data_IF_502283143762
#
_entry.id   IF_502283143762
#
_cell.length_a   1.000
_cell.length_b   1.000
_cell.length_c   1.000
_cell.angle_alpha   90.00
_cell.angle_beta   90.00
_cell.angle_gamma   90.00
#
_symmetry.space_group_name_H-M   'P 1'
#
loop_
_entity.id
_entity.type
_entity.pdbx_description
1 polymer ?
#
# COMPACT_ATOMS: atom_id res chain seq x y z
N UNK A 1 15.59 -2.65 23.36
CA UNK A 1 16.08 -1.30 22.85
C UNK A 1 15.51 -0.19 22.20
N UNK A 2 16.24 1.37 22.31
CA UNK A 2 15.64 2.14 21.99
C UNK A 2 15.43 2.79 20.94
N UNK A 3 14.34 3.18 20.52
CA UNK A 3 13.52 3.56 19.13
C UNK A 3 14.72 4.06 18.10
N UNK A 4 15.30 5.00 18.55
CA UNK A 4 16.51 5.32 17.59
C UNK A 4 17.61 4.11 17.16
N UNK A 5 17.73 3.39 17.87
CA UNK A 5 18.91 2.06 17.46
C UNK A 5 18.14 1.54 16.66
N UNK A 6 16.54 1.16 17.03
CA UNK A 6 16.31 0.49 16.00
C UNK A 6 16.11 0.99 14.68
N UNK A 7 15.19 1.71 14.48
CA UNK A 7 15.61 2.41 13.27
C UNK A 7 16.67 2.59 12.47
N UNK A 8 17.42 3.24 13.10
CA UNK A 8 18.97 3.22 12.75
C UNK A 8 19.33 1.84 12.09
N UNK A 9 19.57 1.06 12.97
CA UNK A 9 20.48 -0.51 12.37
C UNK A 9 19.44 -1.13 11.48
N UNK A 10 18.28 -1.07 11.55
CA UNK A 10 17.42 -0.92 10.40
C UNK A 10 17.73 -0.53 9.24
N UNK A 11 18.06 0.89 9.13
CA UNK A 11 17.95 1.47 8.05
C UNK A 11 20.27 1.41 7.35
N UNK A 12 20.78 1.44 8.37
CA UNK A 12 22.33 0.91 8.38
C UNK A 12 22.12 -0.70 7.64
N UNK A 13 21.65 -1.45 7.94
CA UNK A 13 21.64 -2.76 7.62
C UNK A 13 21.05 -2.85 6.16
N UNK A 14 20.23 -1.91 5.67
CA UNK A 14 19.37 -1.80 4.29
C UNK A 14 20.66 -0.96 3.47
N UNK A 15 21.27 -0.21 4.03
CA UNK A 15 22.52 0.44 3.19
C UNK A 15 23.05 -0.31 3.22
N UNK A 16 23.85 -1.24 3.88
CA UNK A 16 25.10 -2.17 3.97
C UNK A 16 24.75 -3.22 2.52
N UNK A 17 23.78 -3.87 2.82
CA UNK A 17 22.93 -4.69 1.60
C UNK A 17 23.00 -4.11 0.44
N UNK A 18 22.42 -3.66 0.44
CA UNK A 18 22.59 -2.26 -1.18
C UNK A 18 23.46 -2.06 -1.48
N UNK A 19 24.57 -1.85 -0.98
CA UNK A 19 26.33 -2.09 -1.10
C UNK A 19 26.52 -3.09 -1.58
N UNK A 20 26.65 -4.23 -0.66
CA UNK A 20 26.84 -5.83 -1.33
C UNK A 20 26.33 -6.00 -2.49
N UNK A 21 25.35 -5.44 -2.11
CA UNK A 21 23.64 -5.94 -3.41
C UNK A 21 24.77 -6.14 -4.95
N UNK A 22 25.12 -4.44 -5.00
CA UNK A 22 25.91 -3.37 -6.25
C UNK A 22 26.83 -4.37 -6.89
N UNK A 23 27.79 -4.95 -5.66
CA UNK A 23 29.11 -6.17 -5.71
C UNK A 23 28.65 -7.46 -6.26
N UNK A 24 27.41 -7.95 -5.53
CA UNK A 24 27.43 -9.73 -6.03
C UNK A 24 27.02 -9.61 -7.80
N UNK A 25 27.18 -11.09 -7.98
CA UNK A 25 26.59 -11.35 -9.37
C UNK A 25 26.26 -12.83 -9.37
N UNK A 26 25.73 -13.33 -8.31
CA UNK A 26 24.95 -14.80 -8.34
C UNK A 26 23.91 -14.51 -8.01
N UNK A 27 22.55 -14.87 -8.91
CA UNK A 27 20.89 -15.14 -8.56
C UNK A 27 21.04 -15.57 -6.76
N UNK A 28 21.26 -16.29 -6.69
CA UNK A 28 21.06 -16.85 -5.02
C UNK A 28 21.63 -15.82 -3.94
N UNK A 29 22.96 -15.40 -4.25
CA UNK A 29 23.24 -14.23 -3.19
C UNK A 29 22.13 -12.83 -3.34
N UNK A 30 21.65 -12.56 -4.47
CA UNK A 30 20.55 -11.31 -4.87
C UNK A 30 19.56 -12.04 -3.97
N UNK A 31 18.97 -12.87 -4.16
CA UNK A 31 18.04 -13.83 -3.66
C UNK A 31 17.98 -13.11 -1.74
N UNK A 32 19.35 -13.97 -1.25
CA UNK A 32 19.63 -13.69 0.25
C UNK A 32 19.66 -12.53 0.76
N UNK A 33 20.40 -11.43 -0.28
CA UNK A 33 20.72 -10.33 0.24
C UNK A 33 19.41 -9.23 0.28
N UNK A 34 18.39 -9.62 -0.59
CA UNK A 34 17.13 -9.49 -1.01
C UNK A 34 16.40 -9.75 0.27
N UNK A 35 16.27 -10.92 0.30
CA UNK A 35 15.27 -11.19 1.98
C UNK A 35 15.84 -10.86 3.19
N UNK A 36 16.99 -10.29 3.31
CA UNK A 36 17.77 -9.69 4.49
C UNK A 36 17.37 -7.90 4.53
N UNK A 37 17.63 -7.41 3.26
CA UNK A 37 16.82 -5.94 2.84
C UNK A 37 15.28 -6.19 3.10
N UNK A 38 14.63 -6.61 3.38
CA UNK A 38 13.56 -7.09 3.39
C UNK A 38 13.19 -7.33 5.16
N UNK A 39 13.76 -8.24 5.92
CA UNK A 39 13.92 -8.09 7.01
C UNK A 39 14.51 -6.69 7.44
N UNK A 40 15.26 -6.01 7.70
CA UNK A 40 15.96 -5.02 7.54
C UNK A 40 14.37 -3.79 7.80
N UNK A 41 13.83 -3.60 6.63
CA UNK A 41 12.64 -2.65 6.24
C UNK A 41 11.59 -3.52 7.11
N UNK A 42 10.98 -4.24 7.66
CA UNK A 42 10.51 -4.23 8.88
C UNK A 42 10.63 -3.83 10.24
N UNK A 43 11.89 -3.31 10.51
CA UNK A 43 11.94 -2.39 11.15
C UNK A 43 11.92 -0.73 11.64
N UNK A 44 11.69 -0.43 9.98
CA UNK A 44 11.60 0.99 10.30
C UNK A 44 10.40 1.51 10.51
N UNK A 45 9.17 1.01 10.63
CA UNK A 45 7.99 1.53 10.71
C UNK A 45 7.39 1.35 12.41
N UNK A 46 7.82 0.19 12.89
CA UNK A 46 7.22 0.39 14.35
C UNK A 46 8.10 1.60 15.20
N UNK A 47 9.52 1.64 15.00
CA UNK A 47 9.98 2.97 15.92
C UNK A 47 9.46 4.23 15.69
N UNK A 48 8.83 4.57 14.16
CA UNK A 48 8.51 5.83 14.07
C UNK A 48 7.11 6.00 14.83
N UNK A 49 6.11 5.55 14.69
CA UNK A 49 4.96 5.33 15.57
C UNK A 49 5.30 5.29 16.77
N UNK A 50 6.20 4.96 17.50
CA UNK A 50 6.65 4.76 18.53
C UNK A 50 7.57 6.10 19.20
N UNK A 51 8.31 6.88 18.83
CA UNK A 51 8.62 7.93 18.59
C UNK A 51 7.36 8.86 18.82
N UNK A 52 6.93 9.19 17.88
CA UNK A 52 5.76 9.93 17.21
C UNK A 52 4.47 10.04 18.41
N UNK A 53 4.42 8.74 19.41
CA UNK A 53 3.87 8.65 20.20
C UNK A 53 3.93 9.56 21.78
N UNK A 54 5.11 9.23 21.72
CA UNK A 54 6.11 9.65 23.23
C UNK A 54 6.34 11.67 22.64
N UNK A 55 6.39 12.24 21.77
CA UNK A 55 6.98 13.40 21.33
C UNK A 55 6.06 14.71 21.41
N UNK A 56 4.46 13.98 20.85
CA UNK A 56 3.45 14.59 20.23
C UNK A 56 2.38 14.22 21.28
N UNK A 57 1.43 15.29 21.50
CA UNK A 57 0.02 15.08 22.47
C UNK A 57 -0.58 13.91 21.80
N UNK A 58 -1.73 13.36 22.33
CA UNK A 58 -2.54 12.85 21.83
C UNK A 58 -3.90 13.23 20.76
N UNK A 59 -3.81 15.03 21.39
CA UNK A 59 -4.57 15.88 20.26
C UNK A 59 -3.57 15.94 18.62
N UNK A 60 -2.52 15.99 18.45
CA UNK A 60 -1.71 16.56 17.83
C UNK A 60 -1.39 15.43 16.82
N UNK A 61 -1.45 13.79 17.21
CA UNK A 61 -0.73 12.33 16.88
C UNK A 61 -1.38 12.87 15.14
N UNK A 62 -2.40 12.38 15.51
CA UNK A 62 -2.97 12.27 13.69
C UNK A 62 -2.22 13.21 12.56
N UNK A 63 -1.97 14.64 13.02
CA UNK A 63 -1.29 15.32 11.84
C UNK A 63 -0.12 14.76 11.40
N UNK A 64 0.59 14.56 12.60
CA UNK A 64 2.14 14.29 12.80
C UNK A 64 2.33 12.66 11.83
N UNK A 65 1.37 11.54 12.31
CA UNK A 65 1.04 10.79 11.19
C UNK A 65 0.89 10.68 10.22
N UNK A 66 0.02 11.96 9.91
CA UNK A 66 -0.29 11.97 8.26
C UNK A 66 1.08 12.12 7.30
N UNK A 67 1.99 13.36 8.57
CA UNK A 67 3.13 13.93 8.01
C UNK A 67 4.56 12.45 7.54
N UNK A 68 4.05 11.72 8.37
CA UNK A 68 4.87 10.75 8.14
C UNK A 68 4.29 9.96 6.87
N UNK A 69 3.44 9.94 6.70
CA UNK A 69 2.69 8.67 6.10
C UNK A 69 2.86 9.14 4.34
N UNK A 70 2.61 10.51 4.26
CA UNK A 70 2.84 11.44 2.92
C UNK A 70 4.41 10.92 2.70
N UNK A 71 5.36 11.27 3.26
CA UNK A 71 6.60 10.97 3.11
C UNK A 71 6.94 9.61 2.38
N UNK A 72 6.17 8.58 2.37
CA UNK A 72 6.15 7.59 2.19
C UNK A 72 5.57 7.47 0.32
N UNK A 73 4.18 7.93 0.37
CA UNK A 73 3.89 8.16 -1.05
C UNK A 73 4.69 9.33 -2.11
N UNK A 74 5.37 10.09 -1.15
CA UNK A 74 6.36 11.36 -1.91
C UNK A 74 7.88 10.65 -2.17
N UNK A 75 8.56 9.53 -1.19
CA UNK A 75 9.36 8.22 -1.54
C UNK A 75 8.81 7.53 -3.06
N UNK A 76 7.76 6.90 -2.64
CA UNK A 76 7.04 6.12 -4.00
C UNK A 76 7.00 7.34 -5.52
N UNK A 77 6.35 8.67 -5.00
CA UNK A 77 6.13 9.22 -6.43
C UNK A 77 7.62 9.45 -6.93
N UNK A 78 8.41 9.96 -6.07
CA UNK A 78 10.16 10.60 -6.43
C UNK A 78 10.64 9.30 -6.92
N UNK A 79 11.14 8.42 -6.01
CA UNK A 79 12.16 7.24 -6.41
C UNK A 79 11.94 6.71 -8.09
N UNK A 80 10.91 6.26 -8.34
CA UNK A 80 11.05 5.67 -9.78
C UNK A 80 11.70 6.51 -10.96
N UNK A 81 11.44 8.07 -10.72
CA UNK A 81 11.97 8.57 -11.90
C UNK A 81 13.34 9.10 -11.88
N UNK A 82 13.77 9.26 -10.34
CA UNK A 82 15.52 9.48 -9.81
C UNK A 82 16.26 8.17 -9.98
N UNK A 83 15.42 7.24 -9.55
CA UNK A 83 16.15 5.85 -10.25
C UNK A 83 16.47 5.31 -11.22
N UNK A 84 15.39 5.87 -12.09
CA UNK A 84 15.53 5.62 -14.11
C UNK A 84 16.08 6.67 -14.60
N UNK A 85 16.34 7.94 -13.93
CA UNK A 85 17.66 8.63 -14.77
C UNK A 85 18.98 8.70 -13.94
N UNK A 86 19.16 8.00 -12.72
CA UNK A 86 20.43 7.34 -12.50
C UNK A 86 20.61 6.68 -13.02
N UNK A 87 20.20 5.30 -13.57
CA UNK A 87 20.53 4.45 -14.46
C UNK A 87 20.78 4.55 -15.97
N UNK A 88 20.14 5.56 -16.53
CA UNK A 88 20.01 6.14 -17.44
C UNK A 88 21.46 6.65 -17.43
N UNK A 89 22.00 7.68 -16.73
CA UNK A 89 23.43 8.02 -16.73
C UNK A 89 24.44 7.04 -16.35
N UNK A 90 24.42 6.76 -15.43
CA UNK A 90 25.41 5.79 -14.75
C UNK A 90 24.89 4.08 -14.67
N UNK A 91 25.84 3.11 -14.49
CA UNK A 91 25.26 1.86 -14.07
C UNK A 91 24.76 1.40 -13.14
N UNK A 92 23.53 0.77 -13.60
CA UNK A 92 22.63 -0.09 -12.43
C UNK A 92 22.96 -0.28 -10.71
N UNK A 93 24.33 -0.83 -11.06
CA UNK A 93 25.03 -1.35 -9.92
C UNK A 93 25.83 -0.02 -9.32
N UNK A 94 25.84 1.20 -9.73
CA UNK A 94 26.59 2.71 -9.70
C UNK A 94 25.64 3.01 -8.72
N UNK A 95 24.22 3.09 -9.34
CA UNK A 95 22.45 3.29 -8.60
C UNK A 95 22.42 2.99 -7.42
N UNK A 96 22.74 1.93 -7.53
CA UNK A 96 22.58 0.99 -6.06
C UNK A 96 23.15 1.55 -5.14
N UNK A 97 24.58 1.53 -5.42
CA UNK A 97 25.69 1.53 -4.48
C UNK A 97 25.23 3.05 -3.62
N UNK A 98 25.40 4.20 -4.44
CA UNK A 98 24.89 5.25 -4.34
C UNK A 98 23.69 5.14 -3.30
N UNK A 99 22.42 4.83 -3.77
CA UNK A 99 21.60 4.56 -2.91
C UNK A 99 21.74 4.27 -1.37
N UNK A 100 22.30 3.07 -1.40
CA UNK A 100 23.17 1.94 -0.13
C UNK A 100 24.02 3.53 0.48
N UNK A 101 24.88 3.92 0.03
CA UNK A 101 25.68 4.44 0.67
C UNK A 101 25.20 5.69 1.32
N UNK A 102 23.60 6.58 0.44
CA UNK A 102 23.27 7.05 0.78
C UNK A 102 22.39 6.92 2.13
N UNK A 103 21.80 5.62 2.38
CA UNK A 103 20.96 5.64 3.22
C UNK A 103 21.59 4.94 4.46
N UNK A 104 23.26 4.83 3.94
CA UNK A 104 24.17 4.27 5.59
C UNK A 104 24.84 5.79 6.02
N UNK A 105 24.90 6.86 5.63
CA UNK A 105 24.82 8.36 6.01
C UNK A 105 23.97 9.09 6.17
N UNK A 106 22.78 8.70 6.04
CA UNK A 106 21.18 9.02 6.11
C UNK A 106 21.25 8.15 8.00
N UNK A 107 21.51 7.09 7.82
CA UNK A 107 21.06 6.24 9.37
C UNK A 107 22.38 7.07 10.44
N UNK A 108 23.46 7.32 9.73
CA UNK A 108 24.36 7.37 11.06
C UNK A 108 23.76 9.33 11.37
N UNK A 109 23.45 9.81 10.61
CA UNK A 109 22.73 11.19 10.74
C UNK A 109 21.62 11.20 11.82
N UNK A 110 20.76 9.85 11.41
CA UNK A 110 19.50 9.91 12.26
C UNK A 110 20.30 9.41 13.74
N UNK A 111 21.16 8.63 13.68
CA UNK A 111 22.09 8.27 15.04
C UNK A 111 22.32 10.09 15.92
N UNK A 112 22.33 10.77 15.17
CA UNK A 112 22.69 11.95 16.05
C UNK A 112 21.73 12.83 16.30
N UNK A 113 21.29 13.11 15.27
CA UNK A 113 19.98 13.95 15.52
C UNK A 113 18.56 12.89 16.17
N UNK A 114 18.30 11.84 15.85
CA UNK A 114 16.83 11.33 17.08
C UNK A 114 16.78 11.34 18.40
N UNK A 115 16.32 11.72 19.11
CA UNK A 115 16.01 11.74 20.10
C UNK A 115 15.52 11.16 21.01
N UNK A 116 15.64 9.95 21.63
CA UNK A 116 14.40 9.25 22.04
C UNK A 116 13.30 9.33 22.76
N UNK A 117 13.60 10.12 23.50
CA UNK A 117 12.48 10.64 24.79
C UNK A 117 12.73 12.50 24.62
N UNK A 118 11.58 13.56 25.11
CA UNK A 118 11.50 14.70 25.38
C UNK A 118 12.12 14.71 26.56
N UNK A 119 12.51 14.14 27.45
CA UNK A 119 13.01 13.72 28.37
C UNK A 119 14.59 13.91 27.91
N UNK A 120 15.16 13.88 26.77
CA UNK A 120 16.63 13.42 26.56
C UNK A 120 16.91 14.83 26.07
N UNK A 121 15.34 16.14 26.38
CA UNK A 121 15.80 17.72 25.49
C UNK A 121 15.54 18.41 26.58
N UNK A 122 15.37 17.59 28.07
CA UNK A 122 14.83 18.65 29.43
C UNK A 122 13.54 18.94 29.39
N UNK A 123 12.19 18.60 28.39
CA UNK A 123 11.10 18.63 27.98
C UNK A 123 10.53 17.77 29.13
N UNK A 124 9.52 18.14 30.08
CA UNK A 124 8.66 17.37 31.09
C UNK A 124 7.97 16.23 30.01
N UNK A 125 7.89 14.69 30.51
CA UNK A 125 7.17 13.89 29.52
C UNK A 125 6.09 14.74 29.68
N UNK A 126 4.82 14.09 28.60
CA UNK A 126 3.84 13.77 28.84
C UNK A 126 3.18 12.79 29.68
N UNK A 127 3.13 12.37 30.89
CA UNK A 127 3.18 11.15 31.17
C UNK A 127 1.70 10.82 30.18
N UNK A 128 1.52 9.28 29.61
CA UNK A 128 0.15 9.24 29.46
C UNK A 128 -0.17 8.62 31.16
N UNK A 129 -0.90 9.71 31.47
CA UNK A 129 -1.58 9.15 32.77
C UNK A 129 -2.67 8.12 32.49
N UNK A 130 -2.41 6.93 32.92
CA UNK A 130 -3.29 5.89 32.93
C UNK A 130 -4.45 6.52 33.25
N UNK A 131 -5.27 7.20 32.61
CA UNK A 131 -6.83 7.35 33.56
C UNK A 131 -7.55 6.19 33.19
N UNK A 132 -7.29 5.72 34.68
CA UNK A 132 -7.95 4.30 35.49
C UNK A 132 -9.11 4.82 35.78
N UNK A 133 -10.04 4.90 34.52
CA UNK A 133 -11.12 5.11 34.31
C UNK A 133 -11.50 3.51 34.67
N UNK A 134 -12.66 3.53 36.12
CA UNK A 134 -13.43 2.56 36.33
C UNK A 134 -14.54 2.70 35.11
N UNK A 135 -14.32 1.57 34.30
CA UNK A 135 -15.90 0.61 33.65
C UNK A 135 -15.63 -0.63 34.02
N UNK A 136 -16.46 -0.67 35.10
CA UNK A 136 -17.32 -1.74 35.15
C UNK A 136 -18.15 -1.89 33.81
N UNK A 137 -17.78 -3.19 32.89
CA UNK A 137 -18.58 -3.88 32.59
C UNK A 137 -18.37 -5.34 32.12
N UNK A 138 -19.57 -6.07 32.71
CA UNK A 138 -18.99 -7.34 31.92
C UNK A 138 -19.13 -7.48 30.81
N UNK A 139 -17.76 -7.76 30.25
CA UNK A 139 -17.34 -7.80 28.89
C UNK A 139 -17.39 -9.07 28.29
N UNK A 140 -18.37 -10.23 27.93
CA UNK A 140 -17.91 -11.73 27.68
C UNK A 140 -16.58 -11.32 26.25
N UNK A 141 -15.20 -11.76 27.30
CA UNK A 141 -14.09 -11.52 26.19
C UNK A 141 -13.94 -12.55 25.25
N UNK A 142 -14.34 -12.30 24.01
CA UNK A 142 -14.67 -12.92 22.73
C UNK A 142 -12.52 -13.65 22.48
N UNK A 143 -12.71 -14.85 22.77
CA UNK A 143 -11.50 -16.13 22.67
C UNK A 143 -10.84 -15.52 20.90
N UNK A 144 -9.97 -15.57 20.56
CA UNK A 144 -8.99 -15.32 19.57
C UNK A 144 -9.32 -16.74 18.59
N UNK A 145 -9.67 -17.31 19.49
CA UNK A 145 -10.34 -18.85 18.34
C UNK A 145 -11.81 -18.36 17.53
N UNK A 146 -12.73 -17.66 18.28
CA UNK A 146 -13.59 -17.51 17.99
C UNK A 146 -13.57 -16.22 16.73
N UNK A 147 -12.34 -15.78 16.84
CA UNK A 147 -12.23 -14.81 15.91
C UNK A 147 -11.99 -14.83 14.96
N UNK A 148 -10.88 -16.33 14.78
CA UNK A 148 -10.26 -16.88 13.49
C UNK A 148 -11.59 -17.81 13.28
N UNK A 149 -12.22 -18.42 14.00
CA UNK A 149 -13.83 -18.85 13.35
C UNK A 149 -14.77 -18.09 12.67
N UNK A 150 -14.83 -16.88 12.52
CA UNK A 150 -15.61 -15.99 11.99
C UNK A 150 -14.97 -16.23 10.74
N UNK A 151 -16.22 -16.31 9.68
CA UNK A 151 -16.25 -16.44 7.85
C UNK A 151 -16.03 -14.86 7.72
N UNK A 152 -16.45 -14.19 8.60
CA UNK A 152 -16.23 -12.68 7.75
C UNK A 152 -14.70 -12.42 8.09
N UNK A 153 -13.87 -12.41 8.58
CA UNK A 153 -12.67 -12.05 8.87
C UNK A 153 -11.69 -13.03 7.52
N UNK A 154 -12.04 -13.91 7.22
CA UNK A 154 -11.36 -14.74 5.80
C UNK A 154 -12.13 -14.37 4.25
N UNK A 155 -13.08 -13.63 4.45
CA UNK A 155 -13.72 -13.37 3.05
C UNK A 155 -13.10 -11.61 3.45
N UNK A 156 -12.98 -10.68 3.99
CA UNK A 156 -12.56 -9.42 4.30
C UNK A 156 -10.96 -9.85 4.36
N UNK A 157 -10.21 -10.75 4.62
CA UNK A 157 -9.08 -10.96 4.49
C UNK A 157 -8.11 -11.53 2.70
N UNK A 158 -9.46 -12.77 2.36
CA UNK A 158 -8.95 -12.69 0.60
C UNK A 158 -9.37 -11.71 -0.10
N UNK A 159 -10.30 -10.56 0.51
CA UNK A 159 -10.05 -9.34 -0.42
C UNK A 159 -9.57 -8.41 -0.56
N UNK A 160 -8.23 -8.54 0.75
CA UNK A 160 -7.55 -7.72 0.79
C UNK A 160 -6.28 -7.95 0.11
N UNK A 161 -6.03 -9.40 0.43
CA UNK A 161 -4.68 -10.51 -0.25
C UNK A 161 -5.04 -9.77 -1.62
N UNK A 162 -6.19 -9.81 -2.59
CA UNK A 162 -6.14 -9.97 -3.63
C UNK A 162 -6.01 -8.30 -4.41
N UNK A 163 -6.66 -7.78 -3.08
CA UNK A 163 -6.31 -6.39 -3.91
C UNK A 163 -4.96 -5.66 -3.88
N UNK A 164 -4.42 -6.28 -2.85
CA UNK A 164 -2.80 -5.39 -2.42
C UNK A 164 -2.18 -6.22 -3.12
N UNK A 165 -2.56 -7.66 -3.83
CA UNK A 165 -1.70 -8.56 -4.34
C UNK A 165 -1.39 -8.21 -6.07
N UNK A 166 -3.12 -7.59 -6.51
CA UNK A 166 -3.14 -7.00 -7.60
C UNK A 166 -2.09 -5.37 -7.75
N UNK A 167 -2.42 -4.60 -6.80
CA UNK A 167 -1.94 -3.46 -6.25
C UNK A 167 -0.34 -3.80 -6.57
N UNK A 168 0.43 -4.76 -5.72
CA UNK A 168 2.27 -5.00 -6.23
C UNK A 168 2.14 -5.65 -7.00
N UNK A 169 1.45 -6.16 -7.90
CA UNK A 169 1.61 -6.81 -9.39
C UNK A 169 2.06 -5.35 -10.43
N UNK A 170 1.04 -4.42 -10.20
CA UNK A 170 0.87 -3.58 -11.09
C UNK A 170 2.03 -2.36 -10.94
N UNK A 171 2.17 -2.62 -9.56
CA UNK A 171 4.16 -1.45 -8.95
C UNK A 171 4.99 -2.23 -9.80
N UNK A 172 4.98 -3.39 -9.08
CA UNK A 172 6.55 -3.80 -9.64
C UNK A 172 6.83 -4.68 -10.72
N UNK A 173 5.36 -4.52 -11.86
CA UNK A 173 5.93 -5.17 -12.96
C UNK A 173 5.18 -4.51 -14.12
N UNK A 174 4.44 -2.79 -13.51
CA UNK A 174 3.65 -2.54 -14.64
C UNK A 174 4.84 -1.74 -15.60
N UNK A 175 5.81 -0.75 -15.36
CA UNK A 175 7.23 -0.92 -15.88
C UNK A 175 7.61 -1.76 -16.71
N UNK A 176 7.83 -2.41 -16.60
CA UNK A 176 8.28 -3.87 -17.15
C UNK A 176 7.62 -4.14 -18.76
N UNK A 177 5.42 -4.08 -17.93
CA UNK A 177 4.95 -4.60 -19.34
C UNK A 177 4.74 -3.23 -19.99
N UNK A 178 5.21 -2.26 -19.85
CA UNK A 178 5.27 -1.26 -20.58
C UNK A 178 6.45 -0.79 -21.48
N UNK A 179 7.26 -1.38 -21.27
CA UNK A 179 8.78 -1.21 -21.58
C UNK A 179 8.55 -2.98 -22.52
N UNK A 180 8.35 -3.57 -22.36
CA UNK A 180 8.62 -5.26 -23.02
C UNK A 180 7.50 -5.44 -23.81
N UNK A 181 6.00 -5.16 -23.83
CA UNK A 181 4.97 -5.39 -24.57
C UNK A 181 4.67 -4.08 -25.27
N UNK A 182 4.82 -2.73 -24.87
CA UNK A 182 4.39 -1.33 -25.57
C UNK A 182 5.37 -0.96 -26.16
N UNK A 183 6.42 -1.13 -26.18
CA UNK A 183 7.57 -0.20 -26.70
C UNK A 183 7.83 1.15 -25.96
N UNK A 184 7.51 1.35 -24.89
CA UNK A 184 7.59 2.35 -24.00
C UNK A 184 8.80 2.59 -23.47
N UNK A 185 9.26 3.87 -23.42
CA UNK A 185 10.60 4.41 -22.86
C UNK A 185 10.40 3.98 -21.32
N UNK A 186 11.90 3.76 -20.85
CA UNK A 186 11.81 3.38 -19.40
C UNK A 186 11.31 4.96 -18.39
N UNK A 187 11.72 5.88 -19.10
CA UNK A 187 11.26 7.14 -18.42
C UNK A 187 9.46 6.97 -18.17
N UNK A 188 8.71 7.18 -19.84
CA UNK A 188 7.24 6.68 -19.15
C UNK A 188 6.59 5.66 -17.98
N UNK A 189 7.41 4.57 -18.24
CA UNK A 189 7.60 3.35 -17.31
C UNK A 189 7.58 4.06 -15.80
N UNK A 190 8.78 4.44 -15.70
CA UNK A 190 8.69 5.46 -14.32
C UNK A 190 7.77 6.32 -13.86
N UNK A 191 6.97 7.32 -14.96
CA UNK A 191 6.51 8.49 -14.63
C UNK A 191 5.26 7.66 -14.23
N UNK A 192 4.66 6.50 -14.89
CA UNK A 192 3.23 5.49 -14.84
C UNK A 192 3.58 5.56 -12.90
N UNK A 193 4.14 4.87 -12.56
CA UNK A 193 4.77 4.20 -11.09
C UNK A 193 4.40 5.83 -10.50
N UNK A 194 5.09 6.77 -10.44
CA UNK A 194 5.12 7.91 -10.10
C UNK A 194 3.68 8.25 -10.06
N UNK A 195 2.88 8.00 -10.84
CA UNK A 195 1.46 8.83 -10.85
C UNK A 195 0.81 7.84 -10.23
N UNK A 196 1.02 6.52 -10.35
CA UNK A 196 -0.11 5.45 -9.21
C UNK A 196 0.03 5.92 -8.02
N UNK A 197 1.53 6.18 -7.08
CA UNK A 197 1.24 6.28 -5.68
C UNK A 197 1.40 7.64 -5.91
N UNK A 198 0.83 9.28 -6.47
CA UNK A 198 0.24 10.14 -6.55
C UNK A 198 -1.08 10.31 -6.39
N UNK A 199 -1.99 9.19 -7.75
CA UNK A 199 -2.88 9.00 -7.46
C UNK A 199 -3.70 8.37 -6.43
N UNK A 200 -2.97 7.17 -5.79
CA UNK A 200 -3.09 6.55 -4.66
C UNK A 200 -2.91 7.52 -3.41
N UNK A 201 -2.18 8.14 -3.07
CA UNK A 201 -2.21 9.65 -1.99
C UNK A 201 -4.01 9.97 -2.05
N UNK A 202 -4.11 10.65 -2.96
CA UNK A 202 -5.15 11.11 -3.27
C UNK A 202 -6.66 10.33 -3.28
N UNK A 203 -6.66 9.07 -3.40
CA UNK A 203 -7.58 7.81 -3.61
C UNK A 203 -7.78 7.36 -1.51
N UNK A 204 -6.65 7.55 -1.33
CA UNK A 204 -6.75 7.31 0.53
C UNK A 204 -7.62 8.09 1.10
N UNK A 205 -6.66 9.11 0.63
CA UNK A 205 -7.83 10.50 1.40
C UNK A 205 -9.22 10.54 1.08
N UNK A 206 -9.57 10.13 -0.25
CA UNK A 206 -10.80 10.22 -0.51
C UNK A 206 -11.99 9.28 -0.27
N UNK A 207 -11.00 8.01 -0.09
CA UNK A 207 -11.88 6.95 0.45
C UNK A 207 -12.05 7.03 2.31
N UNK A 208 -10.73 7.76 2.89
CA UNK A 208 -11.13 8.07 4.44
C UNK A 208 -12.37 9.28 4.45
N UNK A 209 -12.50 10.35 3.52
CA UNK A 209 -13.55 11.44 3.76
C UNK A 209 -14.52 10.13 3.51
N UNK A 210 -14.82 9.78 2.05
CA UNK A 210 -16.21 9.27 2.08
C UNK A 210 -16.86 8.16 2.70
N UNK A 211 -15.80 7.70 3.41
CA UNK A 211 -15.62 6.46 3.95
C UNK A 211 -17.21 7.30 5.49
N UNK A 212 -16.22 8.15 5.97
CA UNK A 212 -16.69 8.71 7.25
C UNK A 212 -17.72 9.28 7.29
N UNK A 213 -17.76 10.04 6.18
CA UNK A 213 -19.40 10.89 5.61
C UNK A 213 -20.57 9.44 5.20
N UNK A 214 -20.27 8.67 4.89
CA UNK A 214 -21.10 7.51 4.44
C UNK A 214 -21.61 7.14 5.96
N UNK A 215 -20.44 6.81 6.87
CA UNK A 215 -20.91 6.64 7.93
C UNK A 215 -22.33 7.18 9.05
N UNK A 216 -21.52 8.53 8.74
CA UNK A 216 -22.41 9.51 9.39
C UNK A 216 -23.64 9.83 9.09
N UNK A 217 -24.04 9.30 7.98
CA UNK A 217 -25.77 9.36 7.36
C UNK A 217 -25.86 7.90 7.53
N UNK A 218 -25.51 6.54 7.59
CA UNK A 218 -26.12 5.36 7.90
C UNK A 218 -25.93 5.18 9.29
N UNK A 219 -25.62 5.40 10.01
CA UNK A 219 -25.40 5.00 11.67
C UNK A 219 -24.99 3.56 11.27
N UNK A 220 -24.89 3.18 12.98
CA UNK A 220 -24.58 1.81 13.20
C UNK A 220 -25.53 0.84 12.90
N UNK A 221 -25.33 0.08 11.34
CA UNK A 221 -25.74 -0.88 11.35
C UNK A 221 -25.24 -1.88 11.67
N UNK A 222 -26.16 -3.20 12.20
CA UNK A 222 -25.89 -4.62 12.60
C UNK A 222 -25.57 -5.76 11.39
N UNK A 223 -26.09 -5.20 9.91
CA UNK A 223 -26.02 -5.41 9.16
C UNK A 223 -25.45 -5.15 7.89
N UNK A 224 -24.68 -5.31 7.19
CA UNK A 224 -24.43 -4.61 5.90
C UNK A 224 -23.15 -2.92 6.64
N UNK A 225 -22.26 -3.45 6.93
CA UNK A 225 -21.43 -1.91 6.86
C UNK A 225 -21.35 -0.85 5.90
N UNK A 226 -22.03 0.14 5.97
CA UNK A 226 -21.73 1.27 4.94
C UNK A 226 -20.70 1.63 4.17
N UNK A 227 -19.60 1.01 4.63
CA UNK A 227 -18.60 1.05 4.13
C UNK A 227 -17.48 0.10 3.64
N UNK A 228 -18.42 -0.84 3.02
CA UNK A 228 -18.86 -2.23 2.08
C UNK A 228 -19.24 -1.57 0.78
N UNK A 229 -20.10 -0.44 0.63
CA UNK A 229 -20.88 -0.03 -0.77
C UNK A 229 -19.50 0.72 -1.25
N UNK A 230 -19.12 1.89 -0.28
CA UNK A 230 -17.95 2.29 -0.92
C UNK A 230 -16.63 1.17 -1.38
N UNK A 231 -16.28 0.73 -0.59
CA UNK A 231 -15.42 -0.39 -0.99
C UNK A 231 -15.65 -1.15 -2.16
N UNK A 232 -17.20 -1.49 -2.69
CA UNK A 232 -17.34 -2.46 -3.94
C UNK A 232 -17.12 -1.66 -4.65
N UNK A 233 -17.46 -0.13 -4.78
CA UNK A 233 -16.95 0.57 -5.69
C UNK A 233 -16.02 1.00 -6.25
N UNK A 234 -14.63 0.96 -5.14
CA UNK A 234 -13.39 1.41 -4.99
C UNK A 234 -12.82 -0.24 -6.25
N UNK A 235 -13.27 -0.80 -5.67
CA UNK A 235 -12.87 -2.26 -6.35
C UNK A 235 -13.29 -2.53 -7.14
N UNK A 236 -14.15 -2.18 -7.53
CA UNK A 236 -14.63 -2.38 -9.34
C UNK A 236 -14.53 -1.19 -9.78
N UNK A 237 -13.93 0.03 -9.01
CA UNK A 237 -13.17 1.13 -9.82
C UNK A 237 -11.67 0.70 -10.48
N UNK A 238 -11.30 -0.01 -9.72
CA UNK A 238 -10.07 -0.98 -9.38
C UNK A 238 -9.84 -1.89 -10.52
N UNK A 239 -10.89 -2.56 -11.15
CA UNK A 239 -10.75 -3.96 -12.28
C UNK A 239 -11.14 -3.08 -13.44
N UNK A 240 -11.90 -1.58 -13.15
CA UNK A 240 -12.69 -1.31 -14.17
C UNK A 240 -11.04 -0.70 -15.28
N UNK A 241 -10.24 0.21 -14.22
CA UNK A 241 -8.96 1.11 -14.36
C UNK A 241 -7.71 0.01 -15.01
N UNK A 242 -8.30 -1.04 -14.41
CA UNK A 242 -7.03 -2.14 -14.93
C UNK A 242 -7.32 -3.37 -16.64
N UNK A 243 -9.03 -3.12 -16.51
CA UNK A 243 -9.36 -3.16 -17.58
C UNK A 243 -9.32 -2.76 -19.08
N UNK A 244 -9.39 -1.08 -18.61
CA UNK A 244 -8.77 0.27 -19.46
C UNK A 244 -7.34 -0.15 -19.83
N UNK A 245 -6.18 -0.60 -18.64
CA UNK A 245 -4.87 -0.14 -19.01
C UNK A 245 -5.06 -1.14 -20.05
N UNK A 246 -5.00 -2.53 -19.77
CA UNK A 246 -5.36 -3.47 -20.42
C UNK A 246 -5.27 -3.44 -21.90
N UNK A 247 -7.01 -3.10 -22.39
CA UNK A 247 -7.46 -2.71 -23.65
C UNK A 247 -7.02 -1.49 -24.32
N UNK A 248 -6.58 -0.74 -23.56
CA UNK A 248 -6.36 1.06 -24.48
C UNK A 248 -4.90 0.95 -24.14
N UNK A 249 -4.29 0.68 -23.68
CA UNK A 249 -2.47 0.70 -23.87
C UNK A 249 -2.33 -0.53 -25.10
N UNK A 250 -2.66 -0.97 -25.94
CA UNK A 250 -2.06 -1.63 -27.55
C UNK A 250 -1.56 -0.92 -28.18
N UNK A 251 -0.48 -1.47 -28.51
CA UNK A 251 0.68 -1.36 -29.80
C UNK A 251 0.44 -0.65 -30.96
N UNK A 252 -1.06 -1.23 -31.37
CA UNK A 252 -2.10 -0.41 -32.52
C UNK A 252 -2.63 0.58 -31.78
N UNK A 253 -3.03 2.04 -31.41
CA UNK A 253 -3.76 2.54 -30.67
C UNK A 253 -5.01 2.60 -31.84
N UNK A 254 -6.15 2.89 -31.64
CA UNK A 254 -7.15 2.84 -31.91
C UNK A 254 -7.13 4.68 -31.93
N UNK A 255 -7.15 5.45 -33.08
CA UNK A 255 -7.43 6.88 -33.18
C UNK A 255 -8.93 7.59 -32.90
N UNK A 256 -9.60 6.49 -31.80
CA UNK A 256 -11.18 6.01 -31.78
C UNK A 256 -11.11 7.28 -30.40
N UNK A 257 -10.30 7.66 -29.90
CA UNK A 257 -10.76 8.61 -28.58
C UNK A 257 -10.45 9.86 -28.72
N UNK A 258 -11.04 10.92 -29.46
CA UNK A 258 -11.17 11.79 -30.25
C UNK A 258 -11.14 13.15 -28.70
N UNK A 259 -11.98 12.60 -27.93
CA UNK A 259 -12.55 12.73 -26.40
C UNK A 259 -10.75 13.35 -25.83
N UNK A 260 -10.25 12.11 -25.47
CA UNK A 260 -8.95 12.34 -24.63
C UNK A 260 -8.16 13.00 -24.98
N UNK A 261 -8.01 12.84 -26.33
CA UNK A 261 -7.11 13.85 -26.90
C UNK A 261 -7.69 15.34 -26.55
N UNK A 262 -8.53 15.67 -27.23
CA UNK A 262 -8.65 16.94 -27.44
C UNK A 262 -9.31 17.39 -25.44
N UNK A 263 -9.26 16.74 -24.63
CA UNK A 263 -9.24 16.72 -23.32
C UNK A 263 -7.63 16.63 -22.50
N UNK A 264 -6.50 16.63 -22.86
CA UNK A 264 -5.26 16.16 -22.88
C UNK A 264 -4.70 16.87 -23.25
N UNK A 265 -4.96 17.40 -24.49
CA UNK A 265 -4.35 18.67 -25.40
C UNK A 265 -3.98 19.50 -25.06
N UNK A 266 -4.48 19.82 -24.03
CA UNK A 266 -3.72 21.67 -23.13
C UNK A 266 -2.30 20.73 -22.23
N UNK A 267 -2.71 19.67 -21.33
CA UNK A 267 -1.66 19.04 -20.32
C UNK A 267 -0.93 18.52 -21.28
N UNK A 268 -0.79 18.40 -22.30
CA UNK A 268 0.50 18.05 -23.44
C UNK A 268 1.14 18.68 -23.91
N UNK A 269 0.86 20.27 -23.76
CA UNK A 269 1.35 21.21 -24.66
C UNK A 269 2.35 21.49 -23.46
N UNK A 270 2.01 21.64 -21.54
CA UNK A 270 2.45 21.84 -20.84
C UNK A 270 3.03 21.22 -20.41
N UNK A 271 3.68 19.49 -20.37
CA UNK A 271 4.31 18.71 -19.69
C UNK A 271 5.44 18.27 -20.65
N UNK A 272 5.19 18.25 -22.06
CA UNK A 272 6.06 18.00 -23.19
C UNK A 272 5.90 16.67 -23.54
N UNK A 273 5.19 15.67 -22.61
CA UNK A 273 4.77 14.66 -23.50
C UNK A 273 3.59 14.13 -24.02
N UNK A 274 3.58 13.37 -24.68
CA UNK A 274 2.68 12.94 -26.28
C UNK A 274 1.58 12.27 -25.51
N UNK A 275 0.15 12.47 -26.48
CA UNK A 275 -0.89 12.20 -26.21
C UNK A 275 -1.41 11.30 -25.06
N UNK A 276 -0.56 9.97 -25.89
CA UNK A 276 -0.47 8.51 -25.42
C UNK A 276 0.02 8.05 -24.53
N UNK A 277 1.03 9.02 -24.13
CA UNK A 277 1.80 8.54 -23.22
C UNK A 277 1.38 9.67 -21.13
N UNK A 278 0.30 10.74 -21.59
CA UNK A 278 -0.89 10.98 -20.59
C UNK A 278 -1.65 10.23 -19.97
N UNK A 279 -2.35 9.30 -21.18
CA UNK A 279 -3.31 8.44 -21.58
C UNK A 279 -2.93 7.36 -20.19
N UNK A 280 -0.96 7.28 -20.45
CA UNK A 280 -1.41 6.53 -19.64
C UNK A 280 -0.64 6.52 -18.10
N UNK A 281 -0.52 7.65 -18.30
CA UNK A 281 -0.55 8.52 -16.54
C UNK A 281 -1.31 8.90 -15.77
N UNK A 282 -2.58 9.02 -16.67
CA UNK A 282 -3.61 9.50 -16.57
C UNK A 282 -4.50 8.23 -16.12
N UNK A 283 -4.18 6.69 -16.41
CA UNK A 283 -4.98 5.41 -16.57
C UNK A 283 -3.92 4.56 -14.87
N UNK A 284 -2.55 4.93 -14.54
CA UNK A 284 -1.99 4.77 -13.55
C UNK A 284 -2.34 5.62 -12.54
N UNK A 285 -2.76 7.03 -12.65
CA UNK A 285 -3.34 7.43 -11.54
C UNK A 285 -4.80 7.10 -10.76
N UNK A 286 -5.83 7.04 -12.35
CA UNK A 286 -7.10 6.13 -11.55
C UNK A 286 -7.04 5.31 -10.92
N UNK A 287 -5.42 3.65 -11.70
CA UNK A 287 -5.74 2.83 -11.28
C UNK A 287 -4.67 2.88 -9.37
N UNK A 288 -3.74 3.78 -9.23
CA UNK A 288 -3.73 4.38 -7.86
C UNK A 288 -4.79 4.63 -6.84
N UNK A 289 -5.75 5.43 -7.39
CA UNK A 289 -6.53 6.36 -6.83
C UNK A 289 -7.74 4.94 -6.55
N UNK A 290 -7.94 4.02 -7.36
CA UNK A 290 -8.88 3.28 -6.52
C UNK A 290 -8.14 1.70 -6.06
N UNK A 291 -6.77 2.01 -5.94
CA UNK A 291 -6.04 0.68 -5.45
C UNK A 291 -6.04 1.17 -3.81
N UNK A 292 -5.27 2.23 -3.40
CA UNK A 292 -5.43 2.23 -2.03
C UNK A 292 -6.17 2.85 -0.95
N UNK A 293 -7.85 3.02 -1.79
CA UNK A 293 -8.92 3.41 -1.28
C UNK A 293 -9.67 2.29 -0.41
N UNK A 294 -9.28 0.92 -1.35
CA UNK A 294 -9.55 -0.39 -0.45
C UNK A 294 -8.74 -0.52 0.32
N UNK A 295 -7.37 -0.56 0.49
CA UNK A 295 -6.36 -0.50 1.15
C UNK A 295 -6.50 0.20 2.58
N UNK A 296 -7.12 1.45 2.61
CA UNK A 296 -7.54 1.91 3.64
C UNK A 296 -8.23 0.77 4.28
N UNK A 297 -9.90 1.11 3.39
CA UNK A 297 -10.69 0.80 4.12
C UNK A 297 -10.92 -0.60 4.67
N UNK A 298 -10.30 -1.40 4.03
CA UNK A 298 -10.06 -3.14 4.45
C UNK A 298 -9.57 -3.03 6.39
N UNK A 299 -8.41 -2.08 6.33
CA UNK A 299 -7.93 -2.41 7.99
C UNK A 299 -8.99 -1.35 8.53
N UNK A 300 -9.68 -0.40 8.41
CA UNK A 300 -10.75 -0.17 9.04
C UNK A 300 -11.97 -1.07 9.41
N UNK A 301 -12.32 -1.57 8.11
CA UNK A 301 -13.36 -2.58 8.24
C UNK A 301 -13.10 -3.35 9.48
N UNK A 302 -11.90 -4.29 9.39
CA UNK A 302 -11.32 -5.25 10.11
C UNK A 302 -11.52 -5.00 11.66
N UNK A 303 -11.00 -3.41 12.09
CA UNK A 303 -11.07 -2.98 12.98
C UNK A 303 -12.19 -3.15 13.53
N UNK A 304 -13.14 -2.66 12.98
CA UNK A 304 -14.64 -1.90 13.75
C UNK A 304 -15.34 -3.42 14.16
N UNK A 305 -14.95 -4.34 13.07
CA UNK A 305 -16.05 -5.64 13.15
C UNK A 305 -15.76 -6.56 13.87
N UNK A 306 -14.37 -6.67 14.36
CA UNK A 306 -13.74 -7.36 15.66
C UNK A 306 -14.19 -6.85 16.80
N UNK A 307 -14.18 -7.76 18.04
CA UNK A 307 -14.67 -7.11 19.55
C UNK A 307 -13.24 -6.58 19.42
N UNK A 308 -13.47 -5.65 21.07
CA UNK A 308 -12.33 -4.37 20.96
C UNK A 308 -11.62 -5.12 21.93
N UNK A 309 -11.50 -6.19 22.42
CA UNK A 309 -10.27 -6.92 23.04
C UNK A 309 -9.00 -7.38 21.99
N UNK A 310 -9.57 -7.53 21.16
CA UNK A 310 -8.99 -8.29 19.57
C UNK A 310 -8.82 -7.66 18.44
N UNK A 311 -9.30 -6.28 18.76
CA UNK A 311 -9.50 -5.27 17.23
C UNK A 311 -7.71 -5.02 16.37
N UNK A 312 -7.06 -4.81 17.46
CA UNK A 312 -5.93 -5.06 16.41
C UNK A 312 -5.18 -6.39 16.33
N UNK A 313 -5.55 -7.39 16.70
CA UNK A 313 -5.28 -8.43 16.65
C UNK A 313 -5.91 -9.21 14.89
N UNK A 314 -7.38 -8.83 14.83
CA UNK A 314 -8.11 -8.21 13.61
C UNK A 314 -7.11 -7.90 12.24
N UNK A 315 -6.90 -6.56 12.61
CA UNK A 315 -6.24 -5.65 11.37
C UNK A 315 -4.82 -6.27 11.40
N UNK A 316 -3.70 -6.86 12.67
CA UNK A 316 -2.60 -7.62 12.05
C UNK A 316 -3.08 -9.05 11.30
N UNK A 317 -3.98 -9.73 11.47
CA UNK A 317 -4.16 -10.74 10.68
C UNK A 317 -5.15 -10.41 9.14
N UNK A 318 -5.71 -9.58 9.09
CA UNK A 318 -5.84 -9.04 7.62
C UNK A 318 -4.63 -7.95 7.11
N UNK A 319 -3.70 -7.44 7.76
CA UNK A 319 -2.59 -7.28 7.14
C UNK A 319 -1.37 -8.36 6.39
N UNK A 320 -1.55 -9.06 7.91
CA UNK A 320 -0.50 -10.65 6.91
C UNK A 320 -0.77 -10.81 6.07
N UNK A 321 -2.22 -10.78 5.63
CA UNK A 321 -2.82 -11.70 4.11
C UNK A 321 -2.78 -10.84 3.40
N UNK A 322 -2.39 -8.92 3.49
CA UNK A 322 -2.00 -8.33 2.44
C UNK A 322 -1.12 -8.61 1.64
N UNK A 323 -0.12 -8.74 2.47
CA UNK A 323 1.77 -9.35 2.51
C UNK A 323 1.59 -10.41 1.75
N UNK A 324 0.76 -11.96 1.91
CA UNK A 324 0.46 -12.80 1.46
C UNK A 324 0.52 -12.49 -0.27
N UNK A 325 -0.62 -11.65 -0.31
CA UNK A 325 -1.09 -11.06 -1.92
C UNK A 325 0.50 -10.24 -2.55
N UNK A 326 1.32 -9.68 -1.72
CA UNK A 326 2.55 -9.00 -2.14
C UNK A 326 3.79 -10.14 -2.80
N UNK A 327 3.88 -10.97 -1.92
CA UNK A 327 4.49 -12.65 -2.07
C UNK A 327 3.90 -13.29 -3.28
N UNK A 328 2.53 -13.31 -3.75
CA UNK A 328 2.11 -14.02 -4.77
C UNK A 328 2.34 -13.48 -5.84
N UNK A 329 2.63 -11.83 -5.46
CA UNK A 329 2.82 -11.38 -6.85
C UNK A 329 4.28 -10.98 -7.05
N UNK A 330 5.04 -11.43 -6.85
CA UNK A 330 6.43 -11.70 -6.81
C UNK A 330 6.49 -12.87 -8.04
N UNK A 331 7.03 -14.30 -7.39
CA UNK A 331 7.12 -15.28 -8.55
C UNK A 331 6.01 -15.77 -8.81
N UNK A 332 5.30 -16.17 -8.25
CA UNK A 332 4.15 -16.98 -8.77
C UNK A 332 3.78 -15.93 -9.92
N UNK A 333 3.33 -14.76 -10.00
CA UNK A 333 2.92 -13.80 -11.35
C UNK A 333 4.02 -13.81 -12.15
N UNK A 334 5.19 -13.63 -11.93
CA UNK A 334 6.38 -13.57 -12.39
C UNK A 334 6.60 -14.79 -13.64
N UNK A 335 6.37 -15.53 -12.85
CA UNK A 335 6.22 -17.13 -13.85
C UNK A 335 5.11 -17.08 -14.74
N UNK A 336 3.79 -16.91 -14.45
CA UNK A 336 3.25 -16.73 -15.39
C UNK A 336 3.38 -15.77 -16.75
N UNK A 337 4.20 -14.61 -16.25
CA UNK A 337 4.33 -13.89 -17.55
C UNK A 337 5.75 -14.27 -18.10
N UNK A 338 6.26 -15.18 -17.58
CA UNK A 338 7.81 -15.81 -17.69
C UNK A 338 7.38 -17.64 -19.15
N UNK A 339 6.00 -17.70 -19.09
CA UNK A 339 5.56 -18.88 -19.79
C UNK A 339 4.63 -18.40 -20.80
N UNK A 340 3.60 -17.39 -20.92
CA UNK A 340 2.75 -17.31 -21.60
C UNK A 340 3.18 -15.40 -21.99
N UNK A 341 2.71 -14.53 -21.40
CA UNK A 341 3.69 -13.41 -22.17
C UNK A 341 2.83 -12.21 -20.57
N UNK A 342 3.36 -11.02 -20.84
CA UNK A 342 3.16 -9.99 -19.47
C UNK A 342 1.39 -9.94 -19.69
N UNK A 343 1.12 -9.61 -20.78
CA UNK A 343 -0.50 -9.56 -21.42
C UNK A 343 -1.71 -10.98 -20.56
N UNK A 344 -0.91 -11.78 -20.84
CA UNK A 344 -1.93 -12.82 -20.26
C UNK A 344 -2.01 -13.03 -18.25
N UNK A 345 -0.79 -12.60 -17.98
CA UNK A 345 -0.53 -12.27 -16.48
C UNK A 345 -1.13 -11.20 -15.98
N UNK A 346 -1.23 -10.11 -16.78
CA UNK A 346 -1.92 -9.09 -16.08
C UNK A 346 -3.95 -8.99 -16.25
N UNK A 347 -3.95 -10.24 -17.78
CA UNK A 347 -5.19 -10.84 -17.70
C UNK A 347 -5.67 -11.71 -16.42
N UNK A 348 -4.74 -12.65 -16.12
CA UNK A 348 -5.19 -13.59 -15.00
C UNK A 348 -5.71 -12.47 -13.63
N UNK A 349 -4.57 -11.62 -13.69
CA UNK A 349 -4.84 -10.27 -12.23
C UNK A 349 -5.89 -10.13 -12.24
N UNK A 350 -6.27 -9.48 -13.43
CA UNK A 350 -7.68 -8.54 -13.54
C UNK A 350 -8.81 -9.41 -13.42
N UNK A 351 -9.01 -10.77 -14.03
CA UNK A 351 -9.89 -11.87 -13.81
C UNK A 351 -10.01 -12.14 -12.21
N UNK A 352 -9.08 -12.29 -11.58
CA UNK A 352 -8.87 -12.92 -9.94
C UNK A 352 -9.38 -11.36 -9.27
N UNK A 353 -9.05 -10.12 -9.71
CA UNK A 353 -9.71 -8.98 -9.24
C UNK A 353 -11.27 -8.81 -9.53
N UNK A 354 -11.62 -9.22 -10.85
CA UNK A 354 -13.06 -9.48 -10.66
C UNK A 354 -14.21 -10.25 -10.30
N UNK A 355 -13.87 -11.14 -9.88
CA UNK A 355 -13.93 -12.43 -9.12
C UNK A 355 -13.72 -12.60 -7.70
N UNK A 356 -12.96 -11.57 -7.57
CA UNK A 356 -13.03 -10.82 -5.92
C UNK A 356 -13.64 -9.67 -5.59
N UNK A 357 -14.06 -8.75 -6.75
CA UNK A 357 -15.22 -7.75 -6.34
C UNK A 357 -16.50 -8.41 -6.57
N UNK A 358 -16.96 -9.68 -7.35
CA UNK A 358 -18.29 -9.88 -7.61
C UNK A 358 -18.53 -11.06 -6.13
N UNK A 359 -17.61 -11.60 -5.55
CA UNK A 359 -17.21 -12.52 -4.43
C UNK A 359 -17.70 -11.59 -3.50
N UNK A 360 -17.33 -10.57 -3.07
CA UNK A 360 -17.61 -9.24 -2.33
C UNK A 360 -18.94 -8.68 -2.06
N UNK A 361 -19.51 -8.81 -3.66
CA UNK A 361 -20.96 -8.17 -3.82
C UNK A 361 -21.71 -9.38 -3.55
N UNK A 362 -21.65 -10.55 -3.71
CA UNK A 362 -22.61 -11.32 -3.40
C UNK A 362 -22.79 -11.34 -1.66
N UNK A 363 -21.70 -11.95 -1.05
CA UNK A 363 -21.17 -11.87 0.38
C UNK A 363 -21.64 -10.35 0.68
N UNK A 364 -21.84 -9.21 0.03
CA UNK A 364 -21.95 -8.09 1.12
C UNK A 364 -23.52 -7.92 2.10
N UNK A 365 -24.34 -9.32 2.29
CA UNK A 365 -25.24 -8.98 3.45
C UNK A 365 -25.30 -10.05 4.52
N UNK A 366 -23.69 -10.52 4.29
CA UNK A 366 -22.60 -11.25 5.78
C UNK A 366 -23.23 -10.95 6.68
N UNK A 367 -23.01 -11.29 8.42
CA UNK A 367 -22.88 -11.01 9.75
C UNK A 367 -21.53 -10.33 9.68
N UNK A 368 -21.18 -8.85 9.20
CA UNK A 368 -19.94 -7.97 9.66
C UNK A 368 -19.30 -8.50 11.16
N UNK A 369 -20.33 -8.54 12.43
CA UNK A 369 -19.40 -8.77 13.07
C UNK A 369 -18.87 -10.09 13.18
N UNK A 370 -17.72 -9.94 14.10
CA UNK A 370 -16.60 -10.82 14.29
C UNK A 370 -16.55 -11.22 15.70
N UNK A 371 -16.39 -12.81 15.88
CA UNK A 371 -16.61 -12.96 18.03
C UNK A 371 -17.98 -13.46 17.76
N UNK A 372 -18.01 -13.63 19.35
CA UNK A 372 -19.63 -14.50 19.64
C UNK A 372 -20.53 -13.69 19.79
N UNK A 373 -21.33 -14.14 18.40
CA UNK A 373 -22.76 -13.13 18.20
C UNK A 373 -23.87 -13.80 19.15
N UNK A 374 -24.46 -12.89 19.89
CA UNK A 374 -25.49 -13.28 21.05
C UNK A 374 -26.53 -14.05 19.79
N UNK A 375 -27.15 -15.30 20.51
CA UNK A 375 -28.21 -15.89 19.72
C UNK A 375 -29.77 -15.03 19.83
N UNK A 376 -29.85 -13.68 19.71
CA UNK A 376 -31.21 -13.12 20.12
C UNK A 376 -31.08 -12.41 19.42
N UNK A 377 -30.43 -12.59 17.97
CA UNK A 377 -30.32 -11.68 16.27
C UNK A 377 -31.23 -12.96 15.60
N UNK A 378 -31.69 -14.28 15.85
CA UNK A 378 -32.05 -14.76 14.40
C UNK A 378 -34.18 -14.59 14.39
#
# INVERSE_FOLDING_TARGET
MSARWLFSSGLLLVGLVNVVFSWSSTVPVFAALWFLNGLAQGLGWPPCGKVLRKWFEPSQFGTWWAILSTSMNLAGGLGPILATLLAQSYSWRSTLALSGALCVAVSFLCLLLIRNEPADVGLCNLDPTPSKGKKGSLKEDSTLQELLLSPYLWVLSTGYLVVFGVKTCCTDWGQFFLIQEKGQSALVGSSYMSALEVGGLVGSIAAGYLSDRAMAKAGLSTYGNPRHGLLLLMMAGMTVSMYLFRVTVTSDSPKDIAFWTLALHPLAELTGFKEHELWILVLGALFGFSSYGPIALFGVIANECAPPNLCGTSHAIVGLMANVGGFLAGLPFSSIAKHYSWSTAFWVAEVICAASTAAFFVLRNICTKMGRVPKKAE
#
